data_IF_912133934042
#
_entry.id   IF_912133934042
#
_cell.length_a   1.000
_cell.length_b   1.000
_cell.length_c   1.000
_cell.angle_alpha   90.00
_cell.angle_beta   90.00
_cell.angle_gamma   90.00
#
_symmetry.space_group_name_H-M   'P 1'
#
loop_
_entity.id
_entity.type
_entity.pdbx_description
1 polymer ?
#
# COMPACT_ATOMS: atom_id res chain seq x y z
N UNK A 1 -22.15 -2.54 -0.61
CA UNK A 1 -21.89 -3.77 -1.37
C UNK A 1 -21.26 -4.23 -0.47
N UNK A 2 -21.50 -6.27 -0.28
CA UNK A 2 -21.26 -6.67 0.98
C UNK A 2 -20.23 -6.81 0.63
N UNK A 3 -19.28 -6.92 1.73
CA UNK A 3 -17.81 -6.66 1.57
C UNK A 3 -17.34 -7.93 2.15
N UNK A 4 -18.37 -9.28 2.07
CA UNK A 4 -18.05 -10.50 2.39
C UNK A 4 -19.12 -11.26 1.74
N UNK A 5 -18.50 -12.50 1.12
CA UNK A 5 -19.27 -13.30 -0.12
C UNK A 5 -20.48 -13.41 0.31
N UNK A 6 -21.54 -13.36 -0.59
CA UNK A 6 -22.81 -14.26 -0.22
C UNK A 6 -23.10 -15.49 0.60
N UNK A 7 -22.66 -16.28 1.02
CA UNK A 7 -23.22 -17.63 1.58
C UNK A 7 -23.46 -17.54 2.59
N UNK A 8 -24.95 -18.28 2.71
CA UNK A 8 -25.51 -18.98 3.83
C UNK A 8 -25.35 -19.42 5.66
N UNK A 9 -26.02 -18.38 5.94
CA UNK A 9 -26.33 -18.44 7.55
C UNK A 9 -26.49 -19.82 8.54
N UNK A 10 -24.91 -19.97 9.28
CA UNK A 10 -25.16 -20.56 9.94
C UNK A 10 -24.83 -20.05 11.54
N UNK A 11 -25.38 -20.09 12.57
CA UNK A 11 -24.83 -19.01 13.52
C UNK A 11 -23.83 -19.78 14.83
N UNK A 12 -23.63 -19.50 16.03
CA UNK A 12 -22.72 -19.63 16.62
C UNK A 12 -22.07 -20.48 17.22
N UNK A 13 -20.29 -20.01 17.07
CA UNK A 13 -19.35 -20.84 17.52
C UNK A 13 -18.92 -20.14 18.57
N UNK A 14 -19.50 -20.18 19.82
CA UNK A 14 -18.51 -20.15 21.67
C UNK A 14 -16.88 -20.03 21.59
N UNK A 15 -16.50 -19.05 21.96
CA UNK A 15 -15.24 -19.18 23.18
C UNK A 15 -14.60 -20.67 22.97
N UNK A 16 -13.32 -20.07 23.16
CA UNK A 16 -12.34 -20.22 24.00
C UNK A 16 -11.61 -21.79 23.63
N UNK A 17 -10.49 -22.23 23.48
CA UNK A 17 -9.97 -23.11 23.44
C UNK A 17 -8.63 -23.44 22.70
N UNK A 18 -7.91 -22.62 23.08
CA UNK A 18 -5.94 -22.64 23.22
C UNK A 18 -6.16 -24.26 24.02
N UNK A 19 -5.77 -25.59 23.39
CA UNK A 19 -4.78 -27.07 23.43
C UNK A 19 -5.68 -27.86 22.16
N UNK A 20 -4.95 -27.71 21.13
CA UNK A 20 -5.72 -28.88 20.28
C UNK A 20 -4.98 -28.94 19.05
N UNK A 21 -3.28 -28.64 19.00
CA UNK A 21 -2.51 -29.27 17.78
C UNK A 21 -1.25 -29.59 18.69
N UNK A 22 -1.35 -30.93 19.41
CA UNK A 22 -0.05 -31.53 19.71
C UNK A 22 -0.90 -33.13 19.78
N UNK A 23 -1.19 -33.97 18.92
CA UNK A 23 -1.27 -35.09 18.33
C UNK A 23 -2.18 -35.42 17.32
N UNK A 24 -1.51 -35.89 15.94
CA UNK A 24 -2.03 -36.68 15.52
C UNK A 24 -1.45 -36.75 13.80
N UNK A 25 0.65 -37.64 14.32
CA UNK A 25 1.14 -38.19 13.69
C UNK A 25 1.01 -39.63 13.88
N UNK A 26 -0.14 -40.65 13.06
CA UNK A 26 0.22 -41.66 12.47
C UNK A 26 -0.75 -42.20 11.65
N UNK A 27 -0.54 -42.48 10.81
CA UNK A 27 -1.19 -44.29 10.17
C UNK A 27 -2.85 -43.52 9.72
N UNK A 28 -3.09 -44.28 8.48
CA UNK A 28 -2.68 -45.65 7.42
C UNK A 28 -2.79 -45.32 5.90
N UNK A 29 -1.92 -46.68 5.04
CA UNK A 29 -1.48 -46.21 3.75
C UNK A 29 -2.72 -47.21 3.30
N UNK A 30 -3.21 -46.45 2.11
CA UNK A 30 -3.66 -47.33 0.51
C UNK A 30 -4.55 -48.21 0.94
N UNK A 31 -5.39 -48.69 -0.32
CA UNK A 31 -4.86 -48.73 -1.66
C UNK A 31 -5.63 -47.89 -2.87
N UNK A 32 -5.03 -47.76 -4.28
CA UNK A 32 -5.95 -47.35 -5.19
C UNK A 32 -6.53 -48.36 -6.14
N UNK A 33 -7.45 -48.40 -7.31
CA UNK A 33 -8.00 -48.77 -8.09
C UNK A 33 -8.02 -47.85 -8.95
N UNK A 34 -7.35 -47.89 -10.52
CA UNK A 34 -7.65 -47.47 -11.69
C UNK A 34 -8.93 -46.99 -12.62
N UNK A 35 -8.89 -45.86 -13.01
CA UNK A 35 -9.63 -45.87 -14.20
C UNK A 35 -8.94 -44.57 -15.35
N UNK A 36 -8.28 -45.77 -16.44
CA UNK A 36 -7.51 -44.46 -17.45
C UNK A 36 -9.21 -44.03 -18.51
N UNK A 37 -8.39 -42.95 -18.59
CA UNK A 37 -8.95 -42.33 -19.60
C UNK A 37 -7.93 -41.56 -20.54
N UNK A 38 -7.73 -41.68 -21.74
CA UNK A 38 -6.98 -41.05 -22.61
C UNK A 38 -7.81 -40.16 -23.16
N UNK A 39 -7.33 -38.62 -22.88
CA UNK A 39 -7.87 -37.23 -23.20
C UNK A 39 -6.63 -37.16 -23.94
N UNK A 40 -6.64 -36.93 -25.43
CA UNK A 40 -6.17 -36.17 -26.36
C UNK A 40 -5.47 -34.79 -25.76
N UNK A 41 -4.48 -34.39 -25.72
CA UNK A 41 -3.66 -33.22 -25.85
C UNK A 41 -3.92 -32.29 -27.88
N UNK A 42 -4.96 -31.68 -27.17
CA UNK A 42 -5.53 -31.07 -28.41
C UNK A 42 -5.14 -29.75 -27.95
N UNK A 43 -3.60 -28.99 -28.31
CA UNK A 43 -3.29 -27.58 -28.05
C UNK A 43 -4.01 -26.26 -28.80
N UNK A 44 -5.02 -26.04 -27.55
CA UNK A 44 -5.47 -24.75 -27.52
C UNK A 44 -4.86 -23.44 -27.57
N UNK A 45 -4.87 -23.15 -29.00
CA UNK A 45 -3.93 -21.52 -29.18
C UNK A 45 -4.74 -20.64 -28.83
N UNK A 46 -4.39 -19.42 -28.47
CA UNK A 46 -5.30 -18.54 -27.99
C UNK A 46 -6.67 -18.33 -28.09
N UNK A 47 -6.89 -17.88 -27.48
CA UNK A 47 -8.80 -17.52 -27.31
C UNK A 47 -8.68 -16.04 -27.88
N UNK A 48 -8.71 -15.52 -28.79
CA UNK A 48 -9.08 -14.45 -29.63
C UNK A 48 -10.84 -14.73 -29.73
N UNK A 49 -11.80 -14.45 -28.74
CA UNK A 49 -13.33 -15.18 -28.87
C UNK A 49 -13.55 -13.97 -30.35
N UNK A 50 -14.42 -14.46 -30.85
CA UNK A 50 -15.43 -13.81 -32.30
C UNK A 50 -15.64 -12.32 -32.31
N UNK A 51 -15.24 -11.29 -32.73
CA UNK A 51 -16.23 -10.27 -32.65
C UNK A 51 -17.14 -10.31 -33.14
N UNK A 52 -18.37 -10.56 -32.15
CA UNK A 52 -19.57 -10.09 -33.05
C UNK A 52 -20.34 -9.13 -31.74
N UNK A 53 -20.32 -8.13 -32.69
CA UNK A 53 -20.82 -7.05 -31.37
C UNK A 53 -22.50 -7.08 -32.05
N UNK A 54 -23.43 -7.32 -30.93
CA UNK A 54 -24.41 -6.25 -30.75
C UNK A 54 -23.51 -4.99 -29.98
N UNK A 55 -23.55 -4.19 -30.58
CA UNK A 55 -22.96 -2.49 -30.03
C UNK A 55 -23.13 -2.21 -28.54
N UNK A 56 -24.39 -2.50 -28.13
CA UNK A 56 -25.18 -2.46 -27.08
C UNK A 56 -24.90 -3.45 -25.48
N UNK A 57 -24.92 -4.94 -26.00
CA UNK A 57 -24.49 -5.83 -25.07
C UNK A 57 -23.50 -6.54 -25.21
N UNK A 58 -22.87 -7.09 -23.85
CA UNK A 58 -21.75 -7.90 -23.74
C UNK A 58 -21.63 -8.76 -22.30
N UNK A 59 -21.00 -9.76 -22.36
CA UNK A 59 -20.90 -10.59 -21.03
C UNK A 59 -20.73 -11.97 -21.48
N UNK A 60 -20.72 -13.21 -20.58
CA UNK A 60 -20.51 -14.44 -21.30
C UNK A 60 -21.51 -15.04 -21.91
N UNK A 61 -21.00 -15.71 -23.29
CA UNK A 61 -21.77 -15.63 -24.54
C UNK A 61 -22.63 -15.17 -25.35
N UNK A 62 -22.24 -13.57 -24.95
CA UNK A 62 -22.53 -12.84 -25.41
C UNK A 62 -21.23 -11.91 -26.57
N UNK A 63 -20.13 -11.62 -25.68
CA UNK A 63 -19.22 -11.17 -26.43
C UNK A 63 -18.57 -9.81 -25.75
N UNK A 64 -17.60 -9.38 -25.78
CA UNK A 64 -17.00 -8.03 -25.38
C UNK A 64 -17.05 -7.03 -26.35
N UNK A 65 -17.42 -5.47 -25.52
CA UNK A 65 -17.93 -4.39 -25.85
C UNK A 65 -16.31 -3.77 -26.74
N UNK A 66 -16.73 -3.13 -27.59
CA UNK A 66 -15.59 -2.16 -27.99
C UNK A 66 -15.36 -0.61 -27.68
N UNK A 67 -14.30 -0.53 -27.43
CA UNK A 67 -13.84 1.19 -26.57
C UNK A 67 -14.89 1.21 -25.84
N UNK A 68 -15.57 0.92 -24.82
CA UNK A 68 -16.63 0.63 -23.73
C UNK A 68 -16.21 -0.38 -22.50
N UNK A 69 -16.84 -0.30 -21.64
CA UNK A 69 -16.74 -1.06 -20.51
C UNK A 69 -18.41 -1.90 -20.29
N UNK A 70 -18.18 -2.59 -19.73
CA UNK A 70 -19.14 -3.69 -19.88
C UNK A 70 -19.82 -3.91 -18.42
N UNK A 71 -20.83 -3.28 -18.52
CA UNK A 71 -21.56 -3.24 -16.67
C UNK A 71 -22.03 -4.56 -16.01
N UNK A 72 -22.39 -4.57 -14.91
CA UNK A 72 -23.23 -5.83 -13.99
C UNK A 72 -24.00 -6.33 -15.23
N UNK A 73 -24.24 -5.43 -15.56
CA UNK A 73 -26.17 -5.70 -16.53
C UNK A 73 -25.98 -6.50 -17.86
N UNK A 74 -24.77 -6.21 -18.22
CA UNK A 74 -24.40 -7.00 -19.42
C UNK A 74 -24.53 -5.67 -20.85
N UNK A 75 -24.60 -4.36 -20.19
CA UNK A 75 -24.37 -3.26 -21.27
C UNK A 75 -23.00 -2.89 -21.59
N UNK A 76 -22.93 -2.36 -23.02
CA UNK A 76 -22.02 -1.83 -23.55
C UNK A 76 -22.05 0.09 -23.44
N UNK A 77 -21.20 0.38 -22.26
CA UNK A 77 -21.00 2.16 -21.58
C UNK A 77 -19.47 2.76 -21.77
N UNK A 78 -19.25 4.04 -21.47
CA UNK A 78 -18.45 4.36 -20.63
C UNK A 78 -18.69 5.52 -19.61
N UNK A 79 -20.03 5.64 -18.53
CA UNK A 79 -20.20 6.10 -17.98
C UNK A 79 -19.75 5.87 -16.73
N UNK A 80 -19.39 5.93 -15.22
CA UNK A 80 -18.95 5.20 -14.08
C UNK A 80 -20.19 3.85 -13.46
N UNK A 81 -20.95 4.67 -14.03
CA UNK A 81 -22.10 3.09 -13.75
C UNK A 81 -22.32 2.01 -14.55
N UNK A 82 -21.12 1.83 -15.82
CA UNK A 82 -20.76 0.88 -16.52
C UNK A 82 -19.34 0.42 -16.01
N UNK A 83 -18.77 1.44 -15.98
CA UNK A 83 -17.20 1.20 -15.44
C UNK A 83 -16.71 0.66 -14.12
N UNK A 84 -17.20 1.22 -13.22
CA UNK A 84 -16.90 0.97 -11.57
C UNK A 84 -16.96 -0.30 -11.18
N UNK A 85 -15.37 -0.71 -10.48
CA UNK A 85 -15.31 -1.78 -9.98
C UNK A 85 -15.65 -1.84 -8.93
N UNK A 86 -16.00 -3.00 -8.16
CA UNK A 86 -15.88 -4.20 -8.91
C UNK A 86 -16.83 -4.60 -10.35
N UNK A 87 -18.39 -4.17 -10.07
CA UNK A 87 -19.36 -4.86 -11.00
C UNK A 87 -19.04 -4.76 -12.71
N UNK A 88 -18.17 -4.21 -13.03
CA UNK A 88 -18.05 -4.13 -14.47
C UNK A 88 -17.21 -5.33 -14.70
N UNK A 89 -17.91 -6.05 -15.51
CA UNK A 89 -17.47 -7.09 -16.14
C UNK A 89 -16.25 -6.79 -16.90
N UNK A 90 -14.98 -7.08 -16.59
CA UNK A 90 -13.33 -6.85 -17.10
C UNK A 90 -13.00 -7.84 -18.28
N UNK A 91 -13.17 -9.22 -17.82
CA UNK A 91 -13.13 -10.18 -19.09
C UNK A 91 -13.90 -9.47 -20.18
N UNK A 92 -14.94 -8.99 -20.64
CA UNK A 92 -15.52 -8.14 -21.37
C UNK A 92 -15.85 -6.25 -21.47
N UNK A 93 -15.53 -6.10 -21.13
CA UNK A 93 -15.24 -4.32 -21.51
C UNK A 93 -13.57 -4.04 -20.73
N UNK A 94 -13.15 -3.85 -21.69
CA UNK A 94 -11.31 -3.32 -22.09
C UNK A 94 -11.58 -1.71 -21.17
N UNK A 95 -12.42 -1.26 -21.12
CA UNK A 95 -11.82 -0.20 -20.79
C UNK A 95 -12.81 -0.14 -18.45
N UNK A 96 -13.11 -1.25 -18.27
CA UNK A 96 -13.07 -1.22 -16.85
C UNK A 96 -12.04 -0.81 -15.92
N UNK A 97 -12.51 -0.12 -14.74
CA UNK A 97 -11.28 0.30 -13.96
C UNK A 97 -10.58 -0.56 -13.68
N UNK A 98 -10.96 -1.96 -13.52
CA UNK A 98 -10.16 -2.86 -13.18
C UNK A 98 -9.18 -3.11 -14.19
N UNK A 99 -9.30 -3.32 -15.42
CA UNK A 99 -8.45 -3.10 -16.71
C UNK A 99 -7.25 -2.06 -16.97
N UNK A 100 -7.83 -0.64 -16.03
CA UNK A 100 -6.74 0.11 -15.97
C UNK A 100 -5.83 0.41 -15.65
N UNK A 101 -4.22 0.27 -15.95
CA UNK A 101 -3.35 0.31 -15.32
C UNK A 101 -3.17 1.54 -14.95
N UNK A 102 -2.53 1.83 -13.19
CA UNK A 102 -1.57 2.89 -13.33
C UNK A 102 -0.58 3.39 -14.10
N UNK A 103 -0.09 4.97 -14.45
CA UNK A 103 0.93 5.15 -15.11
C UNK A 103 2.28 4.62 -14.35
N UNK A 104 3.23 5.03 -14.51
CA UNK A 104 4.87 4.49 -14.56
C UNK A 104 4.91 2.98 -15.00
N UNK A 105 6.59 2.73 -14.57
CA UNK A 105 7.11 1.28 -14.30
C UNK A 105 6.16 0.82 -13.82
N UNK A 106 6.27 -1.04 -14.09
CA UNK A 106 6.01 -2.04 -13.55
C UNK A 106 6.41 -2.54 -12.52
N UNK A 107 6.07 -3.11 -11.01
CA UNK A 107 6.54 -3.43 -10.25
C UNK A 107 6.50 -5.31 -10.58
N UNK A 108 6.47 -5.84 -11.83
CA UNK A 108 6.00 -7.11 -11.56
C UNK A 108 7.43 -7.97 -11.62
N UNK A 109 8.75 -7.07 -11.79
CA UNK A 109 10.28 -7.55 -12.05
C UNK A 109 10.92 -7.16 -10.79
N UNK A 110 10.13 -6.79 -9.69
CA UNK A 110 10.92 -6.56 -8.58
C UNK A 110 11.14 -7.48 -7.70
N UNK A 111 11.95 -7.84 -7.22
CA UNK A 111 12.71 -9.20 -6.22
C UNK A 111 11.60 -9.12 -4.98
N UNK A 112 11.10 -10.24 -4.93
CA UNK A 112 10.16 -11.12 -3.48
C UNK A 112 10.73 -11.37 -2.48
N UNK A 113 11.55 -11.28 -1.88
CA UNK A 113 12.44 -11.65 -0.70
C UNK A 113 11.27 -11.76 -0.03
N UNK A 114 11.30 -13.32 0.97
CA UNK A 114 10.96 -12.94 2.33
C UNK A 114 11.64 -12.81 3.35
N UNK A 115 11.16 -11.39 4.07
CA UNK A 115 12.20 -11.05 4.99
C UNK A 115 11.10 -11.34 6.29
N UNK A 116 12.39 -11.43 7.53
CA UNK A 116 11.23 -11.45 8.93
C UNK A 116 11.04 -12.90 9.14
N UNK A 117 9.64 -13.04 10.34
CA UNK A 117 9.43 -14.56 10.90
C UNK A 117 8.17 -14.15 10.13
N UNK A 118 6.98 -13.37 9.73
CA UNK A 118 6.09 -13.53 9.30
C UNK A 118 5.58 -13.88 8.30
N UNK A 119 4.73 -15.08 8.46
CA UNK A 119 4.62 -16.16 7.38
C UNK A 119 4.15 -15.40 6.11
N UNK A 120 4.15 -15.72 4.86
CA UNK A 120 3.83 -15.18 3.70
C UNK A 120 2.97 -16.00 2.79
N UNK A 121 2.05 -15.65 2.22
CA UNK A 121 0.77 -16.70 1.61
C UNK A 121 0.44 -17.12 2.64
N UNK A 122 0.05 -18.55 2.04
CA UNK A 122 -0.97 -20.04 2.61
C UNK A 122 -1.75 -19.73 3.56
N UNK A 123 -2.37 -20.55 4.23
CA UNK A 123 -3.86 -20.03 5.10
C UNK A 123 -3.99 -18.46 5.57
N UNK A 124 -3.41 -17.85 5.72
CA UNK A 124 -3.42 -16.62 6.26
C UNK A 124 -3.43 -16.41 7.40
N UNK A 125 -3.40 -14.90 8.08
CA UNK A 125 -3.06 -14.85 9.62
C UNK A 125 -4.33 -14.40 10.10
N UNK A 126 -4.95 -14.71 11.65
CA UNK A 126 -5.81 -14.23 12.19
C UNK A 126 -5.91 -13.77 13.31
N UNK A 127 -4.84 -13.63 13.72
CA UNK A 127 -4.53 -13.36 15.37
C UNK A 127 -3.17 -12.60 15.35
N UNK A 128 -3.32 -11.65 16.49
CA UNK A 128 -2.21 -11.01 17.21
C UNK A 128 -1.37 -12.17 18.02
N UNK A 129 0.46 -11.60 17.99
CA UNK A 129 1.25 -13.05 18.94
C UNK A 129 1.21 -12.03 19.89
N UNK A 130 1.04 -11.06 20.35
CA UNK A 130 1.15 -9.93 21.42
C UNK A 130 0.49 -9.65 22.34
N UNK A 131 -0.02 -10.46 23.35
CA UNK A 131 -0.79 -9.99 24.83
C UNK A 131 -1.06 -8.42 24.51
N UNK A 132 -2.35 -8.08 24.86
CA UNK A 132 -2.83 -6.58 25.14
C UNK A 132 -2.80 -5.77 23.88
N UNK A 133 -2.58 -6.16 22.89
CA UNK A 133 -2.99 -5.42 21.71
C UNK A 133 -3.86 -5.83 20.91
N UNK A 134 -4.46 -4.83 20.22
CA UNK A 134 -5.49 -4.93 19.38
C UNK A 134 -5.47 -4.47 18.08
N UNK A 135 -4.77 -4.96 16.90
CA UNK A 135 -5.26 -4.25 15.75
C UNK A 135 -6.55 -4.04 15.06
N UNK A 136 -6.58 -2.60 14.75
CA UNK A 136 -7.93 -2.71 13.80
C UNK A 136 -7.01 -2.28 12.13
N UNK A 137 -7.89 -2.28 11.34
CA UNK A 137 -8.21 -2.97 10.06
C UNK A 137 -8.93 -2.28 9.46
N UNK A 138 -9.16 -1.20 8.34
CA UNK A 138 -10.17 -0.57 7.77
C UNK A 138 -9.60 -0.86 6.54
N UNK A 139 -10.79 -1.47 5.65
CA UNK A 139 -10.83 -2.21 4.56
C UNK A 139 -11.49 -1.27 3.17
N UNK A 140 -11.32 -1.16 2.29
CA UNK A 140 -11.66 -0.71 0.99
C UNK A 140 -11.44 0.73 0.73
N UNK A 141 -11.03 1.21 1.79
CA UNK A 141 -10.45 2.99 1.43
C UNK A 141 -9.62 2.83 0.95
N UNK A 142 -9.14 4.24 0.64
CA UNK A 142 -9.91 5.81 1.51
C UNK A 142 -10.82 5.85 0.34
N UNK A 143 -12.09 6.76 1.02
CA UNK A 143 -12.74 6.95 0.92
C UNK A 143 -13.75 8.22 1.77
N UNK A 144 -14.93 8.65 1.82
CA UNK A 144 -15.55 9.88 1.96
C UNK A 144 -15.28 10.34 3.03
N UNK A 145 -15.06 9.41 4.44
CA UNK A 145 -15.07 9.15 5.65
C UNK A 145 -13.37 9.00 6.48
N UNK A 146 -12.71 8.39 5.90
CA UNK A 146 -11.60 8.67 6.48
C UNK A 146 -10.38 9.42 6.44
N UNK A 147 -10.72 10.37 6.36
CA UNK A 147 -10.16 11.83 7.44
C UNK A 147 -10.11 12.10 8.58
N UNK A 148 -12.01 11.96 8.50
CA UNK A 148 -12.36 12.24 10.11
C UNK A 148 -12.13 10.76 11.02
N UNK A 149 -12.05 9.95 10.28
CA UNK A 149 -11.55 8.76 10.82
C UNK A 149 -10.32 8.76 11.51
N UNK A 150 -9.20 9.18 10.77
CA UNK A 150 -7.82 9.45 11.24
C UNK A 150 -8.05 10.14 12.58
N UNK A 151 -8.45 11.55 12.23
CA UNK A 151 -9.22 12.60 13.49
C UNK A 151 -9.49 12.05 14.69
N UNK A 152 -10.29 11.00 14.07
CA UNK A 152 -10.48 9.94 15.95
C UNK A 152 -9.77 8.84 16.48
N UNK A 153 -8.73 8.33 15.52
CA UNK A 153 -7.93 7.70 15.86
C UNK A 153 -6.65 8.77 16.84
N UNK A 154 -6.39 9.57 15.76
CA UNK A 154 -5.10 10.55 16.48
C UNK A 154 -6.09 11.31 17.92
N UNK A 155 -7.22 11.46 18.46
CA UNK A 155 -7.86 11.45 18.97
C UNK A 155 -7.55 10.36 20.53
N UNK A 156 -7.25 9.30 20.24
CA UNK A 156 -6.93 8.59 20.96
C UNK A 156 -5.76 7.84 21.03
N UNK A 157 -4.81 8.52 20.86
CA UNK A 157 -3.37 8.71 19.71
C UNK A 157 -3.34 6.64 19.39
N UNK A 158 -4.38 6.12 18.95
CA UNK A 158 -4.37 4.86 18.24
C UNK A 158 -3.85 4.94 17.11
N UNK A 159 -2.80 3.81 16.50
CA UNK A 159 -2.75 3.10 15.28
C UNK A 159 -3.80 2.03 14.61
N UNK A 160 -3.54 2.24 13.79
CA UNK A 160 -4.62 0.71 12.83
C UNK A 160 -3.91 0.91 10.97
N UNK A 161 -4.24 -0.08 10.72
CA UNK A 161 -3.84 -0.47 8.88
C UNK A 161 -5.58 -0.81 8.34
N UNK A 162 -4.35 0.19 7.45
CA UNK A 162 -5.66 0.60 5.99
C UNK A 162 -5.32 -0.64 4.60
N UNK A 163 -5.89 -1.53 5.03
CA UNK A 163 -6.09 -2.25 3.71
C UNK A 163 -6.88 -1.58 2.05
N UNK A 164 -6.19 -0.93 1.52
CA UNK A 164 -6.49 0.20 0.62
C UNK A 164 -6.45 -0.81 -0.75
N UNK A 165 -7.79 -0.59 -1.21
CA UNK A 165 -8.46 -0.81 -2.81
C UNK A 165 -7.67 0.30 -3.53
N UNK A 166 -6.92 0.05 -4.79
CA UNK A 166 -6.56 0.99 -6.17
C UNK A 166 -7.54 1.83 -6.95
N UNK A 167 -8.57 0.96 -7.36
CA UNK A 167 -9.70 2.04 -7.97
C UNK A 167 -10.87 1.15 -7.81
N UNK A 168 -11.74 1.83 -6.94
CA UNK A 168 -12.80 0.69 -6.35
C UNK A 168 -14.21 1.73 -6.11
N UNK A 169 -15.51 1.17 -6.19
CA UNK A 169 -16.74 2.32 -5.59
C UNK A 169 -16.52 3.24 -6.63
N UNK A 170 -16.01 3.03 -7.66
CA UNK A 170 -16.13 4.47 -8.73
C UNK A 170 -15.52 6.00 -7.99
N UNK A 171 -14.34 5.66 -6.97
CA UNK A 171 -14.02 6.69 -6.14
C UNK A 171 -12.66 6.84 -7.31
N UNK A 172 -12.49 6.29 -8.28
CA UNK A 172 -11.17 6.86 -9.47
C UNK A 172 -10.07 6.24 -8.93
N UNK A 173 -8.93 6.41 -9.62
CA UNK A 173 -7.32 5.54 -8.96
C UNK A 173 -6.91 6.83 -8.26
N UNK A 174 -6.25 5.44 -6.90
CA UNK A 174 -5.91 6.13 -5.92
C UNK A 174 -4.74 7.37 -5.87
N UNK A 175 -3.78 7.07 -7.09
CA UNK A 175 -2.62 7.56 -7.63
C UNK A 175 -2.81 9.28 -8.34
N UNK A 176 -3.72 9.42 -8.82
CA UNK A 176 -4.14 10.30 -9.94
C UNK A 176 -5.47 11.15 -8.79
N UNK A 177 -5.96 10.63 -8.05
CA UNK A 177 -7.06 11.44 -7.70
C UNK A 177 -6.18 11.94 -6.26
N UNK A 178 -5.98 13.01 -6.56
CA UNK A 178 -5.32 14.20 -5.58
C UNK A 178 -5.85 14.01 -3.65
N UNK A 179 -7.21 13.98 -3.87
CA UNK A 179 -7.75 13.44 -2.31
C UNK A 179 -7.14 11.93 -1.53
N UNK A 180 -7.15 11.63 -2.98
CA UNK A 180 -6.78 9.98 -2.25
C UNK A 180 -5.05 9.90 -1.75
N UNK A 181 -4.50 10.52 -2.74
CA UNK A 181 -3.10 10.02 -2.78
C UNK A 181 -2.44 11.08 -1.23
N UNK A 182 -3.67 12.12 -1.44
CA UNK A 182 -2.95 13.43 -0.14
C UNK A 182 -3.57 12.37 1.61
N UNK A 183 -4.66 11.82 1.66
CA UNK A 183 -5.46 11.19 2.91
C UNK A 183 -3.89 9.69 3.04
N UNK A 184 -3.84 9.05 1.67
CA UNK A 184 -3.22 8.33 1.83
C UNK A 184 -1.50 8.39 2.13
N UNK A 185 -1.21 9.60 1.82
CA UNK A 185 0.32 9.87 2.50
C UNK A 185 -0.11 10.79 3.92
N UNK A 186 -1.10 11.54 4.22
CA UNK A 186 -1.43 11.37 5.59
C UNK A 186 -1.20 10.21 6.95
N UNK A 187 -2.00 8.60 6.66
CA UNK A 187 -1.88 7.78 6.89
C UNK A 187 -0.61 7.23 7.52
N UNK A 188 0.51 7.31 6.33
CA UNK A 188 2.12 6.90 6.74
C UNK A 188 2.67 8.53 7.59
N UNK A 189 2.37 9.94 7.40
CA UNK A 189 2.66 10.32 8.22
C UNK A 189 2.33 10.21 9.68
N UNK A 190 0.88 10.18 10.05
CA UNK A 190 0.40 9.57 11.24
C UNK A 190 1.00 8.15 12.03
N UNK A 191 1.67 7.65 11.31
CA UNK A 191 2.33 6.25 12.09
C UNK A 191 1.48 5.01 11.78
N UNK A 192 0.39 5.25 10.54
CA UNK A 192 -0.96 3.90 10.63
C UNK A 192 0.25 2.95 9.31
N UNK A 193 -0.33 2.21 9.20
CA UNK A 193 0.21 1.02 8.47
C UNK A 193 -0.70 0.90 7.08
N UNK A 194 -0.23 0.71 6.13
CA UNK A 194 -0.90 0.77 4.73
C UNK A 194 -0.65 -0.55 4.26
N UNK A 195 -1.95 -1.26 3.30
CA UNK A 195 -1.77 -2.38 3.38
C UNK A 195 -2.53 -2.84 1.79
N UNK A 196 -2.42 -3.85 1.24
CA UNK A 196 -3.47 -3.77 -0.27
C UNK A 196 -4.40 -4.51 0.11
N UNK A 197 -5.65 -4.67 -0.90
CA UNK A 197 -6.67 -5.15 -0.90
C UNK A 197 -7.04 -5.07 -2.25
N UNK A 198 -6.12 -5.01 -3.09
CA UNK A 198 -5.92 -5.37 -4.28
C UNK A 198 -6.60 -3.91 -5.41
N UNK A 199 -6.26 -4.30 -6.65
CA UNK A 199 -6.86 -2.77 -7.47
C UNK A 199 -8.03 -3.02 -7.15
N UNK A 200 -8.92 -3.65 -7.81
CA UNK A 200 -10.42 -2.83 -7.60
C UNK A 200 -10.91 -4.14 -7.58
N UNK A 201 -11.06 -4.70 -6.30
CA UNK A 201 -11.79 -5.45 -4.81
C UNK A 201 -12.19 -7.01 -5.38
N UNK A 202 -11.80 -7.29 -6.66
CA UNK A 202 -11.91 -8.88 -7.22
C UNK A 202 -11.71 -9.48 -6.63
N UNK A 203 -12.54 -10.64 -6.13
CA UNK A 203 -12.20 -11.81 -5.69
C UNK A 203 -11.15 -13.10 -6.29
N UNK A 204 -9.98 -12.91 -5.42
CA UNK A 204 -8.74 -13.45 -5.93
C UNK A 204 -8.86 -15.11 -6.32
N UNK A 205 -9.90 -15.57 -5.57
CA UNK A 205 -9.91 -16.92 -6.01
C UNK A 205 -10.24 -17.71 -7.67
N UNK A 206 -11.02 -16.74 -8.09
CA UNK A 206 -12.44 -16.34 -9.19
C UNK A 206 -11.28 -15.67 -10.38
N UNK A 207 -10.28 -15.81 -10.27
CA UNK A 207 -9.04 -15.07 -11.23
C UNK A 207 -8.37 -16.17 -12.08
N UNK A 208 -8.14 -15.64 -13.19
CA UNK A 208 -6.55 -16.19 -13.85
C UNK A 208 -5.45 -15.61 -13.18
N UNK A 209 -4.64 -16.55 -13.43
CA UNK A 209 -3.14 -16.20 -12.90
C UNK A 209 -2.73 -14.50 -13.38
N UNK A 210 -3.08 -14.41 -14.63
CA UNK A 210 -2.83 -13.14 -15.59
C UNK A 210 -3.70 -12.09 -14.16
N UNK A 211 -5.01 -11.76 -14.33
CA UNK A 211 -5.37 -11.12 -14.11
C UNK A 211 -5.38 -10.78 -12.59
N UNK A 212 -5.39 -12.08 -11.86
CA UNK A 212 -4.62 -12.06 -10.67
C UNK A 212 -3.24 -11.15 -10.04
N UNK A 213 -2.30 -11.76 -10.90
CA UNK A 213 -1.36 -10.72 -10.95
C UNK A 213 -1.30 -9.05 -11.45
N UNK A 214 -2.16 -8.56 -12.33
CA UNK A 214 -2.66 -7.44 -12.45
C UNK A 214 -3.31 -6.70 -11.36
N UNK A 215 -4.27 -7.20 -10.38
CA UNK A 215 -4.67 -6.90 -9.27
C UNK A 215 -3.73 -6.17 -8.15
N UNK A 216 -2.71 -7.54 -7.81
CA UNK A 216 -1.87 -6.93 -6.88
C UNK A 216 -0.53 -5.73 -7.65
N UNK A 217 -0.03 -5.99 -8.61
CA UNK A 217 0.59 -5.00 -9.56
C UNK A 217 0.25 -3.80 -9.94
N UNK A 218 -1.07 -3.55 -10.17
CA UNK A 218 -1.79 -2.27 -10.62
C UNK A 218 -1.88 -1.60 -8.85
N UNK A 219 -1.80 -2.34 -7.89
CA UNK A 219 -2.06 -1.95 -6.63
C UNK A 219 -0.66 -0.93 -5.70
N UNK A 220 0.21 -1.78 -6.11
CA UNK A 220 1.43 -1.64 -6.47
C UNK A 220 2.44 -0.03 -6.88
N UNK A 221 2.05 -0.45 -7.92
CA UNK A 221 2.45 0.93 -9.10
C UNK A 221 1.70 1.74 -8.35
N UNK A 222 0.64 2.10 -8.02
CA UNK A 222 -0.33 2.95 -7.47
C UNK A 222 0.32 3.67 -6.08
N UNK A 223 0.70 2.49 -4.98
CA UNK A 223 1.29 2.99 -3.79
C UNK A 223 2.81 3.68 -4.24
N UNK A 224 3.48 2.84 -5.06
CA UNK A 224 4.63 3.47 -5.45
C UNK A 224 4.72 4.89 -5.92
N UNK A 225 3.87 5.20 -6.63
CA UNK A 225 3.75 6.63 -7.38
C UNK A 225 3.08 7.84 -6.30
N UNK A 226 2.60 7.30 -5.13
CA UNK A 226 2.13 7.86 -4.07
C UNK A 226 3.58 8.27 -3.13
N UNK A 227 3.82 7.30 -2.77
CA UNK A 227 4.60 6.58 -1.04
C UNK A 227 6.19 6.64 -1.54
N UNK A 228 6.55 6.41 -3.03
CA UNK A 228 7.97 5.74 -3.34
C UNK A 228 8.51 4.52 -2.88
N UNK A 229 7.42 3.84 -2.40
CA UNK A 229 7.22 2.30 -1.53
C UNK A 229 6.00 1.96 -2.11
N UNK A 230 5.71 0.39 -1.39
CA UNK A 230 4.50 -0.68 -1.60
C UNK A 230 4.30 -1.47 -0.55
N UNK A 231 3.53 -1.98 0.17
CA UNK A 231 2.86 -2.95 0.70
C UNK A 231 3.57 -4.51 1.13
N UNK A 232 3.94 -4.99 1.43
CA UNK A 232 4.35 -6.37 1.76
C UNK A 232 2.87 -7.17 2.46
N UNK A 233 1.67 -6.25 3.01
CA UNK A 233 0.79 -6.88 3.85
C UNK A 233 0.00 -6.64 2.53
N UNK A 234 -1.57 -7.52 2.85
CA UNK A 234 -2.21 -7.52 2.39
C UNK A 234 -3.96 -7.95 2.84
N UNK A 235 -4.59 -7.86 2.60
CA UNK A 235 -6.11 -9.02 2.81
C UNK A 235 -6.36 -9.28 1.62
N UNK A 236 -6.93 -10.89 1.35
CA UNK A 236 -8.35 -10.75 0.13
C UNK A 236 -9.20 -10.06 0.42
N UNK A 237 -9.61 -9.57 -1.08
CA UNK A 237 -11.51 -9.65 -1.28
C UNK A 237 -12.22 -10.15 -0.60
N UNK A 238 -12.84 -10.06 0.00
CA UNK A 238 -14.23 -10.74 0.65
C UNK A 238 -13.83 -11.81 2.00
N UNK A 239 -12.58 -12.27 1.85
CA UNK A 239 -11.84 -12.41 2.71
C UNK A 239 -11.88 -14.07 2.46
N UNK A 240 -11.35 -14.37 1.19
CA UNK A 240 -11.48 -15.38 0.27
C UNK A 240 -10.47 -15.90 -0.50
N UNK A 241 -9.49 -16.91 0.22
CA UNK A 241 -8.24 -17.24 -0.61
C UNK A 241 -7.86 -18.59 -0.34
N UNK A 242 -8.65 -19.37 -1.50
CA UNK A 242 -7.86 -20.85 -1.28
C UNK A 242 -6.33 -20.89 -0.93
N UNK A 243 -6.06 -22.44 -1.05
CA UNK A 243 -4.83 -22.64 -1.21
C UNK A 243 -3.78 -22.11 -2.15
N UNK A 244 -4.36 -22.28 -3.49
CA UNK A 244 -3.90 -21.56 -4.97
C UNK A 244 -3.67 -20.26 -4.77
N UNK A 245 -4.84 -19.02 -4.43
CA UNK A 245 -4.59 -17.97 -4.25
C UNK A 245 -3.59 -17.68 -2.74
N UNK A 246 -3.01 -18.21 -2.14
CA UNK A 246 -2.16 -18.22 -0.96
C UNK A 246 -0.75 -18.59 -1.50
N UNK A 247 -0.73 -19.38 -2.53
CA UNK A 247 0.63 -19.77 -3.49
C UNK A 247 1.37 -18.34 -3.98
N UNK A 248 0.00 -18.63 -5.05
CA UNK A 248 0.72 -16.64 -5.67
C UNK A 248 0.99 -16.01 -4.64
N UNK A 249 0.20 -15.24 -4.06
CA UNK A 249 0.27 -14.33 -2.86
C UNK A 249 1.79 -14.62 -1.91
N UNK A 250 2.35 -15.82 -1.37
CA UNK A 250 3.44 -16.31 -1.24
C UNK A 250 4.49 -16.05 -2.26
N UNK A 251 4.42 -16.00 -3.31
CA UNK A 251 5.70 -16.07 -4.56
C UNK A 251 5.54 -14.44 -4.60
N UNK A 252 4.55 -13.52 -4.40
CA UNK A 252 4.61 -12.13 -4.91
C UNK A 252 4.89 -11.52 -3.29
N UNK A 253 5.07 -12.42 -2.23
CA UNK A 253 6.07 -11.81 -1.54
C UNK A 253 4.81 -11.01 -0.38
N UNK A 254 3.73 -11.26 -0.32
CA UNK A 254 2.49 -10.70 0.34
C UNK A 254 2.41 -11.80 1.96
N UNK A 255 2.18 -10.93 3.07
CA UNK A 255 1.43 -11.25 4.13
C UNK A 255 0.04 -11.26 4.49
N UNK A 256 -0.85 -12.23 4.33
CA UNK A 256 -2.00 -12.63 3.97
C UNK A 256 -3.14 -12.12 5.15
N UNK A 257 -4.02 -11.27 5.57
CA UNK A 257 -4.35 -10.60 7.40
C UNK A 257 -5.45 -11.02 6.94
N UNK A 258 -6.29 -11.82 8.12
CA UNK A 258 -7.50 -11.93 7.67
C UNK A 258 -7.86 -11.35 9.09
N UNK A 259 -8.49 -11.88 9.99
CA UNK A 259 -9.31 -11.27 11.72
C UNK A 259 -9.89 -12.43 12.09
N UNK A 260 -10.01 -12.15 13.74
CA UNK A 260 -10.87 -13.05 14.89
C UNK A 260 -11.86 -12.47 15.20
N UNK A 261 -11.83 -11.20 15.10
CA UNK A 261 -12.95 -9.63 15.42
C UNK A 261 -13.49 -9.22 13.97
N UNK A 262 -14.84 -9.19 13.81
CA UNK A 262 -16.11 -9.41 12.90
C UNK A 262 -17.00 -9.01 13.08
N UNK A 263 -17.35 -7.06 13.69
CA UNK A 263 -18.42 -6.69 14.18
C UNK A 263 -19.38 -6.48 12.87
N UNK A 264 -19.17 -6.84 11.65
CA UNK A 264 -20.46 -6.87 10.67
C UNK A 264 -20.79 -5.25 10.52
N UNK A 265 -19.90 -4.50 10.60
CA UNK A 265 -19.81 -2.96 10.79
C UNK A 265 -21.22 -2.97 9.23
N UNK A 266 -20.49 -3.45 7.97
CA UNK A 266 -20.71 -2.92 6.88
C UNK A 266 -22.27 -3.69 6.50
N UNK A 267 -22.50 -4.60 7.55
CA UNK A 267 -24.40 -5.03 7.55
C UNK A 267 -25.40 -4.34 8.33
N UNK A 268 -24.24 -3.24 9.02
CA UNK A 268 -25.12 -2.31 10.48
C UNK A 268 -24.90 -0.82 9.93
N UNK A 269 -25.04 -0.26 8.79
CA UNK A 269 -24.71 0.80 8.06
C UNK A 269 -26.25 1.69 8.41
N UNK A 270 -26.45 1.82 9.63
CA UNK A 270 -27.63 2.62 10.12
C UNK A 270 -27.39 2.79 11.50
N UNK A 271 -28.09 4.38 12.44
CA UNK A 271 -27.98 4.72 13.42
C UNK A 271 -28.97 3.72 14.35
N UNK A 272 -29.36 2.67 14.00
CA UNK A 272 -30.25 1.92 14.39
C UNK A 272 -29.40 0.67 14.32
N UNK A 273 -29.29 0.12 13.55
CA UNK A 273 -28.36 -0.93 13.55
C UNK A 273 -27.23 -1.53 14.00
N UNK A 274 -26.69 -0.02 13.95
CA UNK A 274 -24.79 -0.59 14.25
C UNK A 274 -24.96 -0.72 15.91
N UNK A 275 -25.83 -0.66 16.65
CA UNK A 275 -26.06 -1.62 17.83
C UNK A 275 -25.93 -2.87 17.84
N UNK A 276 -26.41 -3.61 16.82
CA UNK A 276 -25.60 -5.25 16.52
C UNK A 276 -24.31 -5.00 16.58
N UNK A 277 -23.27 -4.54 15.51
CA UNK A 277 -22.13 -4.59 15.78
C UNK A 277 -21.46 -4.23 17.42
N UNK A 278 -21.97 -3.48 18.01
CA UNK A 278 -21.59 -2.50 19.26
C UNK A 278 -21.73 -3.97 19.93
N UNK A 279 -22.73 -5.11 20.12
CA UNK A 279 -23.39 -6.42 20.52
C UNK A 279 -22.23 -7.23 20.58
N UNK A 280 -21.61 -7.27 19.45
CA UNK A 280 -20.98 -7.72 18.81
C UNK A 280 -19.40 -7.88 19.57
N UNK A 281 -18.88 -6.65 19.34
CA UNK A 281 -17.91 -6.03 20.00
C UNK A 281 -17.63 -6.73 21.05
N UNK A 282 -18.87 -6.43 22.54
CA UNK A 282 -19.09 -6.54 23.87
C UNK A 282 -19.07 -7.85 24.07
N UNK A 283 -19.23 -8.49 22.97
CA UNK A 283 -19.58 -10.07 23.61
C UNK A 283 -18.15 -10.77 22.75
N UNK A 284 -17.44 -10.10 22.31
CA UNK A 284 -15.80 -10.59 21.96
C UNK A 284 -15.50 -10.38 22.76
N UNK A 285 -15.10 -8.99 23.25
CA UNK A 285 -13.93 -8.44 24.13
C UNK A 285 -14.63 -9.13 25.90
N UNK A 286 -15.94 -9.58 25.89
CA UNK A 286 -16.16 -9.87 27.31
C UNK A 286 -15.77 -11.04 27.88
N UNK A 287 -14.68 -10.47 29.28
CA UNK A 287 -14.11 -11.82 30.05
C UNK A 287 -12.33 -12.17 29.22
N UNK A 288 -12.33 -11.25 28.35
CA UNK A 288 -11.09 -11.17 27.68
C UNK A 288 -10.07 -10.88 28.85
N UNK A 289 -8.72 -11.31 28.79
CA UNK A 289 -7.65 -10.42 29.85
C UNK A 289 -6.20 -9.90 28.38
N UNK A 290 -6.12 -8.44 28.79
CA UNK A 290 -4.84 -8.15 27.74
C UNK A 290 -3.69 -8.49 28.39
N UNK A 291 -4.07 -9.16 29.75
CA UNK A 291 -2.70 -9.71 29.82
C UNK A 291 -1.81 -11.36 29.42
N UNK A 292 -2.79 -11.87 28.16
CA UNK A 292 -3.08 -13.56 27.39
C UNK A 292 -3.62 -12.77 26.35
N UNK A 293 -4.59 -11.87 26.11
CA UNK A 293 -4.82 -12.38 24.61
C UNK A 293 -5.13 -10.88 23.85
N UNK A 294 -5.28 -11.14 22.78
CA UNK A 294 -5.06 -9.47 22.03
C UNK A 294 -5.69 -10.06 20.09
N UNK A 295 -5.92 -9.56 19.92
CA UNK A 295 -7.19 -9.37 18.68
C UNK A 295 -6.65 -8.57 17.57
N UNK A 296 -7.28 -9.56 16.06
CA UNK A 296 -7.19 -8.33 14.56
C UNK A 296 -8.58 -8.49 14.61
N UNK A 297 -9.09 -7.07 14.39
CA UNK A 297 -10.49 -6.69 13.61
C UNK A 297 -10.49 -6.07 12.79
N UNK A 298 -11.63 -6.09 12.08
CA UNK A 298 -12.09 -5.55 10.84
C UNK A 298 -13.11 -4.66 10.97
N UNK A 299 -12.63 -3.52 10.09
CA UNK A 299 -13.89 -2.82 9.86
C UNK A 299 -13.66 -2.23 8.38
N UNK A 300 -14.24 -1.09 7.88
CA UNK A 300 -14.55 -0.40 6.79
C UNK A 300 -14.98 0.80 6.79
N UNK A 301 -13.56 1.28 6.08
CA UNK A 301 -13.71 2.91 6.48
C UNK A 301 -14.47 3.71 5.64
N UNK A 302 -15.39 3.01 4.72
CA UNK A 302 -16.71 3.55 3.79
C UNK A 302 -17.68 3.63 4.17
N UNK A 303 -17.70 3.29 5.23
CA UNK A 303 -19.53 3.09 6.23
C UNK A 303 -19.59 4.57 7.24
N UNK A 304 -20.57 5.22 7.33
CA UNK A 304 -20.66 6.20 8.01
C UNK A 304 -20.70 5.60 9.07
N UNK A 305 -21.50 4.52 9.53
CA UNK A 305 -21.81 4.18 11.28
C UNK A 305 -20.47 3.49 11.91
N UNK A 306 -19.50 2.93 11.26
CA UNK A 306 -18.19 2.74 11.51
C UNK A 306 -17.48 4.07 11.55
N UNK A 307 -17.24 4.66 11.19
CA UNK A 307 -16.26 5.88 11.16
C UNK A 307 -17.30 6.86 12.56
N UNK A 308 -18.54 7.25 12.38
CA UNK A 308 -18.59 7.87 13.51
C UNK A 308 -19.19 7.49 14.56
N UNK A 309 -19.17 6.01 14.58
CA UNK A 309 -20.03 5.71 16.01
C UNK A 309 -19.80 4.71 16.47
N UNK A 310 -19.03 3.61 15.41
CA UNK A 310 -18.51 2.22 16.27
C UNK A 310 -17.23 2.50 16.85
N UNK A 311 -16.27 2.86 16.10
CA UNK A 311 -14.80 3.53 16.27
C UNK A 311 -14.66 3.96 17.27
N UNK A 312 -15.41 4.94 17.96
CA UNK A 312 -14.93 6.07 19.33
C UNK A 312 -15.61 4.60 20.24
N UNK A 313 -16.77 3.92 20.00
CA UNK A 313 -17.35 3.03 20.72
C UNK A 313 -16.40 1.83 21.25
N UNK A 314 -15.30 1.34 20.20
CA UNK A 314 -14.63 0.06 20.15
C UNK A 314 -13.42 0.60 20.97
N UNK A 315 -12.87 1.85 20.59
CA UNK A 315 -11.45 2.79 20.80
C UNK A 315 -11.57 2.62 22.58
N UNK A 316 -12.93 3.78 23.06
CA UNK A 316 -13.54 3.41 24.27
C UNK A 316 -12.97 2.23 24.96
N UNK A 317 -13.81 1.58 24.71
CA UNK A 317 -14.33 -0.01 25.18
C UNK A 317 -12.31 -0.85 25.83
N UNK A 318 -11.95 -0.90 24.83
CA UNK A 318 -10.32 -1.37 24.59
C UNK A 318 -9.92 -0.97 25.75
N UNK A 319 -9.86 0.61 25.62
CA UNK A 319 -8.64 1.39 26.56
C UNK A 319 -9.26 1.25 27.85
N UNK A 320 -10.12 1.01 27.99
CA UNK A 320 -11.25 1.25 29.64
C UNK A 320 -10.28 -0.36 29.92
N UNK A 321 -10.17 -1.41 29.26
CA UNK A 321 -9.78 -2.31 29.60
C UNK A 321 -8.41 -2.97 29.48
N UNK A 322 -7.76 -2.15 28.91
CA UNK A 322 -6.37 -1.86 29.44
C UNK A 322 -5.55 -2.69 27.55
N UNK A 323 -6.43 -2.82 26.80
CA UNK A 323 -5.30 -2.95 25.85
C UNK A 323 -4.78 -1.56 24.61
N UNK A 324 -3.74 -1.94 23.98
CA UNK A 324 -3.33 -0.67 23.05
C UNK A 324 -4.00 -0.87 21.91
N UNK A 325 -4.20 -0.03 21.04
CA UNK A 325 -4.15 0.06 19.44
C UNK A 325 -2.94 0.00 18.66
N UNK A 326 -2.22 -1.19 18.04
CA UNK A 326 -1.70 -1.47 17.20
C UNK A 326 -1.62 -1.45 15.76
N UNK A 327 -0.75 -1.60 14.68
CA UNK A 327 -0.95 -1.72 13.53
C UNK A 327 -0.27 -3.35 13.71
N UNK A 328 -1.12 -4.12 12.47
CA UNK A 328 -0.90 -5.39 12.20
C UNK A 328 0.47 -5.41 12.62
N UNK A 329 1.50 -5.53 11.94
CA UNK A 329 2.97 -5.33 11.97
C UNK A 329 3.25 -5.59 13.00
N UNK A 330 2.81 -4.35 14.42
CA UNK A 330 3.35 -4.44 15.51
C UNK A 330 3.14 -5.59 16.20
N UNK A 331 1.54 -5.72 15.84
CA UNK A 331 0.79 -7.17 16.39
C UNK A 331 0.87 -8.46 16.14
N UNK A 332 1.95 -8.18 15.11
CA UNK A 332 2.40 -9.86 14.87
C UNK A 332 4.31 -9.78 14.91
N UNK A 333 4.85 -8.65 15.75
CA UNK A 333 5.90 -8.76 16.27
C UNK A 333 6.92 -8.40 14.95
N UNK A 334 6.43 -7.64 13.61
CA UNK A 334 7.22 -7.46 12.55
C UNK A 334 8.09 -5.91 12.71
N UNK A 335 8.89 -5.56 12.70
CA UNK A 335 9.83 -4.59 12.22
C UNK A 335 9.19 -3.53 11.23
N UNK A 336 8.89 -2.28 11.65
CA UNK A 336 8.39 -1.78 10.09
C UNK A 336 8.96 -1.64 9.03
N UNK A 337 10.04 -1.36 8.72
CA UNK A 337 11.14 -2.00 8.09
C UNK A 337 10.85 -3.02 6.89
N UNK A 338 10.53 -3.79 7.69
CA UNK A 338 9.84 -5.17 6.69
C UNK A 338 8.34 -4.68 6.29
N UNK A 339 7.49 -3.85 6.73
CA UNK A 339 5.80 -3.62 6.13
C UNK A 339 5.62 -3.50 4.56
N UNK A 340 7.19 -2.86 4.20
CA UNK A 340 6.90 -2.22 2.78
C UNK A 340 8.17 -2.69 1.81
N UNK A 341 8.18 -2.40 -0.16
CA UNK A 341 9.30 -2.53 -0.25
C UNK A 341 9.47 -1.32 -1.69
N UNK A 342 10.69 -0.64 -1.92
CA UNK A 342 10.89 -0.28 -2.44
C UNK A 342 11.48 -0.24 -3.99
N UNK A 343 11.86 -1.34 -4.52
CA UNK A 343 11.96 -1.88 -5.92
C UNK A 343 13.36 -1.86 -5.62
N UNK A 344 14.51 -1.57 -4.94
CA UNK A 344 15.60 -1.61 -5.08
C UNK A 344 16.27 -2.36 -3.89
N UNK A 345 16.75 -3.71 -3.99
CA UNK A 345 16.69 -4.81 -3.40
C UNK A 345 17.71 -4.84 -1.78
N UNK A 346 18.10 -3.40 -1.91
CA UNK A 346 18.94 -2.58 -0.54
C UNK A 346 18.81 -1.41 0.07
N UNK A 347 17.63 -0.74 -0.75
CA UNK A 347 17.30 0.60 -0.26
C UNK A 347 16.34 0.50 1.43
N UNK A 348 17.20 0.84 2.60
CA UNK A 348 15.85 0.87 3.99
C UNK A 348 14.63 1.14 3.49
N UNK A 349 13.59 1.02 3.90
CA UNK A 349 12.37 1.72 3.69
C UNK A 349 12.04 2.42 4.70
N UNK A 350 11.82 3.54 4.71
CA UNK A 350 11.61 4.67 5.67
C UNK A 350 10.56 4.15 6.62
N UNK A 351 11.53 4.42 8.01
CA UNK A 351 9.97 4.05 9.25
C UNK A 351 8.84 4.96 8.98
N UNK A 352 7.75 4.24 9.12
CA UNK A 352 6.02 4.55 8.86
C UNK A 352 5.98 5.87 9.23
N UNK A 353 6.59 7.01 10.17
CA UNK A 353 6.51 7.72 10.80
C UNK A 353 7.32 9.19 9.47
N UNK A 354 8.16 8.65 9.06
CA UNK A 354 9.49 9.72 7.97
C UNK A 354 8.42 10.23 6.52
N UNK A 355 8.85 11.20 6.30
CA UNK A 355 8.09 11.90 4.95
C UNK A 355 9.62 11.59 4.06
N UNK A 356 9.47 10.91 2.78
CA UNK A 356 10.10 10.96 1.78
C UNK A 356 10.40 12.56 1.41
N UNK A 357 11.68 12.49 1.11
CA UNK A 357 12.00 14.04 0.46
C UNK A 357 11.64 14.39 -0.41
N UNK A 358 10.81 15.47 -1.01
CA UNK A 358 10.49 15.85 -2.13
C UNK A 358 11.29 17.56 -2.59
N UNK A 359 12.23 17.95 -1.89
CA UNK A 359 12.82 19.01 -1.97
C UNK A 359 14.43 19.14 -1.46
N UNK A 360 14.67 17.53 -1.75
CA UNK A 360 16.02 17.37 -0.95
C UNK A 360 16.56 17.71 0.42
N UNK A 361 15.68 17.80 1.14
CA UNK A 361 16.11 18.18 3.01
C UNK A 361 16.14 16.81 3.23
N UNK A 362 16.40 17.06 4.39
CA UNK A 362 16.58 15.47 5.64
C UNK A 362 16.51 15.97 6.99
N UNK A 363 15.75 15.65 7.77
CA UNK A 363 15.53 15.69 9.48
C UNK A 363 15.09 14.49 10.06
N UNK A 364 14.88 15.07 11.12
CA UNK A 364 14.36 13.81 12.20
C UNK A 364 12.99 12.97 11.38
N UNK A 365 12.07 13.91 10.61
CA UNK A 365 10.75 13.83 10.17
C UNK A 365 10.66 13.57 9.01
N UNK A 366 11.88 13.68 7.99
CA UNK A 366 11.90 13.33 6.61
C UNK A 366 13.15 12.99 6.42
N UNK A 367 13.30 11.99 5.45
CA UNK A 367 13.71 10.87 4.70
C UNK A 367 14.33 10.88 3.86
N UNK A 368 15.88 10.73 3.67
CA UNK A 368 15.76 10.47 2.32
C UNK A 368 16.07 9.30 1.15
N UNK A 369 15.42 8.22 2.28
CA UNK A 369 15.29 6.73 2.02
C UNK A 369 14.61 6.64 0.72
N UNK A 370 14.65 6.46 -0.46
CA UNK A 370 13.46 6.36 -1.37
C UNK A 370 13.35 7.94 -2.14
N UNK A 371 14.09 8.97 -1.86
CA UNK A 371 14.24 10.26 -2.46
C UNK A 371 14.70 10.10 -3.85
N UNK A 372 14.61 11.22 -4.98
CA UNK A 372 14.82 11.35 -6.04
C UNK A 372 16.26 11.72 -6.29
N UNK A 373 16.90 12.65 -5.08
CA UNK A 373 18.07 13.17 -4.45
C UNK A 373 19.29 12.63 -4.34
N UNK A 374 19.02 11.05 -3.40
CA UNK A 374 19.55 9.81 -3.14
C UNK A 374 18.90 9.79 -1.76
N UNK A 375 19.49 8.16 -1.28
CA UNK A 375 19.30 7.87 -0.40
C UNK A 375 20.33 8.28 0.90
N UNK A 376 20.78 9.17 0.66
CA UNK A 376 22.08 9.15 2.27
C UNK A 376 21.75 10.83 2.66
N UNK A 377 21.32 11.11 3.48
CA UNK A 377 20.93 12.40 4.57
C UNK A 377 22.61 12.90 5.29
N UNK A 378 22.92 13.68 4.43
CA UNK A 378 24.20 14.49 4.87
C UNK A 378 23.93 15.43 6.18
N UNK A 379 25.26 15.54 6.86
CA UNK A 379 24.87 16.12 8.49
C UNK A 379 24.68 17.90 8.11
N UNK A 380 24.79 18.07 7.23
CA UNK A 380 23.88 19.49 6.72
C UNK A 380 22.67 19.41 6.83
N UNK A 381 21.98 18.40 6.47
CA UNK A 381 20.39 18.10 6.50
C UNK A 381 20.17 18.18 4.66
N UNK A 382 20.45 17.82 3.75
CA UNK A 382 20.86 17.47 2.88
C UNK A 382 20.71 15.97 1.96
N UNK A 383 20.03 15.65 0.73
CA UNK A 383 20.06 14.38 0.51
C UNK A 383 20.68 14.02 -0.73
N UNK A 384 21.58 12.48 -0.70
CA UNK A 384 22.10 12.98 -2.08
C UNK A 384 22.74 11.54 -2.08
N UNK A 385 23.56 10.73 -2.96
CA UNK A 385 24.28 9.39 -3.10
C UNK A 385 25.79 9.28 -3.28
N UNK A 386 26.28 10.80 -3.04
CA UNK A 386 27.65 10.31 -2.88
C UNK A 386 28.35 10.51 -1.61
N UNK A 387 29.68 10.21 -1.74
CA UNK A 387 30.46 10.12 0.09
C UNK A 387 30.10 11.63 0.31
N UNK A 388 29.97 12.95 0.17
CA UNK A 388 29.39 14.00 0.59
C UNK A 388 28.09 13.93 1.64
N UNK A 389 27.77 12.84 0.84
CA UNK A 389 26.15 13.17 1.69
C UNK A 389 25.88 11.70 2.15
N UNK A 390 27.04 10.35 2.14
CA UNK A 390 26.60 9.41 2.70
C UNK A 390 28.31 9.07 3.50
N UNK A 391 28.67 9.84 3.83
CA UNK A 391 30.17 10.00 4.66
C UNK A 391 30.21 10.21 6.21
N UNK A 392 30.96 11.03 6.29
CA UNK A 392 30.99 11.06 7.88
C UNK A 392 30.13 12.50 8.30
N UNK A 393 29.33 11.96 8.79
CA UNK A 393 28.26 12.98 9.54
C UNK A 393 26.79 12.59 9.03
N UNK A 394 26.50 11.34 8.01
CA UNK A 394 25.44 10.78 7.97
C UNK A 394 24.68 10.91 8.57
N UNK A 395 23.10 11.45 8.34
CA UNK A 395 22.60 11.18 9.89
C UNK A 395 21.38 9.77 9.52
N UNK A 396 21.70 8.45 9.99
CA UNK A 396 21.23 7.16 9.90
C UNK A 396 19.60 7.77 10.37
N UNK A 397 19.23 8.12 11.16
CA UNK A 397 17.85 8.32 11.17
C UNK A 397 16.95 8.68 10.06
N UNK A 398 17.73 9.53 9.14
CA UNK A 398 16.88 10.08 7.88
C UNK A 398 17.58 9.56 6.59
N UNK A 399 18.68 8.48 6.63
CA UNK A 399 19.19 8.27 5.42
C UNK A 399 20.40 7.30 5.59
N UNK A 400 20.62 6.14 4.58
CA UNK A 400 21.50 5.35 4.43
C UNK A 400 22.64 5.92 4.44
N UNK A 401 23.63 5.16 5.82
CA UNK A 401 24.77 5.99 5.86
C UNK A 401 26.02 5.05 5.94
N UNK A 402 25.48 3.76 5.23
CA UNK A 402 26.32 2.33 5.19
C UNK A 402 27.08 2.50 3.92
N UNK A 403 26.56 3.24 2.52
CA UNK A 403 27.21 3.39 1.34
C UNK A 403 28.20 4.02 1.59
N UNK A 404 29.38 3.21 1.95
CA UNK A 404 30.75 4.15 1.68
C UNK A 404 31.67 3.01 0.90
N UNK A 405 32.08 3.06 -0.16
CA UNK A 405 33.09 2.34 -1.20
C UNK A 405 32.78 0.95 -1.63
N UNK A 406 33.16 0.48 -2.94
CA UNK A 406 33.97 0.56 -3.83
C UNK A 406 33.15 0.33 -5.26
N UNK A 407 33.94 1.71 -5.92
CA UNK A 407 35.03 1.30 -7.09
C UNK A 407 34.87 2.37 -7.90
N UNK A 408 36.34 2.90 -8.24
CA UNK A 408 36.66 3.78 -9.46
C UNK A 408 36.71 3.40 -10.35
N UNK A 409 35.98 3.97 -11.37
CA UNK A 409 36.28 4.31 -12.86
C UNK A 409 36.07 5.50 -13.59
N UNK A 410 37.09 6.07 -13.70
CA UNK A 410 37.27 7.47 -14.27
C UNK A 410 37.02 7.52 -15.79
N UNK A 411 35.93 7.93 -15.96
CA UNK A 411 35.52 9.06 -17.19
C UNK A 411 34.64 10.27 -16.71
N UNK A 412 34.65 10.97 -17.73
CA UNK A 412 34.55 12.44 -17.33
C UNK A 412 33.14 12.97 -17.13
N UNK A 413 33.37 13.99 -16.11
CA UNK A 413 32.34 15.13 -15.83
C UNK A 413 31.13 15.22 -16.93
N UNK A 414 29.23 14.52 -16.65
CA UNK A 414 28.31 15.29 -17.34
C UNK A 414 27.54 15.34 -16.13
N UNK A 415 27.37 16.65 -15.82
CA UNK A 415 26.11 16.90 -14.69
C UNK A 415 25.13 17.00 -15.09
N UNK A 416 24.21 15.94 -14.81
CA UNK A 416 22.56 15.82 -15.45
C UNK A 416 22.27 17.56 -14.98
N UNK A 417 22.09 18.46 -15.89
CA UNK A 417 21.20 19.89 -15.52
C UNK A 417 20.25 19.31 -16.48
N UNK A 418 18.57 18.45 -15.90
CA UNK A 418 17.70 18.69 -16.33
C UNK A 418 16.50 19.44 -15.59
N UNK A 419 16.21 20.21 -15.47
CA UNK A 419 14.94 20.78 -14.36
C UNK A 419 15.02 22.17 -13.85
N UNK A 420 16.01 22.55 -14.11
CA UNK A 420 16.24 23.99 -13.46
C UNK A 420 16.20 24.91 -14.54
N UNK A 421 15.21 26.18 -14.42
CA UNK A 421 15.23 27.08 -15.15
C UNK A 421 16.64 27.99 -14.92
N UNK A 422 17.28 29.46 -16.01
CA UNK A 422 18.39 29.77 -15.92
C UNK A 422 17.86 31.02 -15.19
N UNK A 423 18.23 31.43 -14.17
CA UNK A 423 17.86 32.90 -13.63
C UNK A 423 17.84 34.32 -14.21
N UNK A 424 16.97 34.28 -13.99
CA UNK A 424 16.77 36.03 -14.75
C UNK A 424 16.44 37.34 -13.93
N UNK A 425 16.18 36.88 -12.69
CA UNK A 425 16.01 38.00 -11.61
C UNK A 425 17.17 37.90 -10.58
N UNK A 426 18.29 37.36 -10.83
CA UNK A 426 19.04 36.96 -10.14
C UNK A 426 18.80 35.88 -8.90
N UNK A 427 17.92 35.55 -8.79
CA UNK A 427 17.34 34.22 -7.93
C UNK A 427 17.97 32.92 -7.82
N UNK A 428 18.41 32.01 -6.68
CA UNK A 428 18.49 30.75 -6.98
C UNK A 428 18.00 30.20 -6.08
N UNK A 429 18.15 28.40 -5.87
CA UNK A 429 18.11 27.75 -5.16
C UNK A 429 16.47 27.24 -5.72
N UNK A 430 16.18 26.17 -4.51
CA UNK A 430 15.56 25.21 -4.35
C UNK A 430 13.88 25.77 -4.42
N UNK A 431 13.60 26.44 -4.04
CA UNK A 431 12.23 27.64 -3.66
C UNK A 431 12.09 27.89 -5.12
N UNK A 432 12.74 28.68 -5.69
CA UNK A 432 12.82 29.41 -7.12
C UNK A 432 13.01 28.10 -8.10
N UNK A 433 13.63 27.06 -7.74
CA UNK A 433 13.56 25.97 -9.32
C UNK A 433 14.58 27.14 -10.05
N UNK A 434 15.62 27.83 -9.83
CA UNK A 434 16.56 28.44 -10.78
C UNK A 434 17.82 28.12 -10.46
N UNK A 435 18.32 28.09 -11.38
CA UNK A 435 20.02 28.31 -11.83
C UNK A 435 20.95 29.04 -11.91
N UNK A 436 21.97 29.78 -11.58
CA UNK A 436 22.82 30.92 -12.20
C UNK A 436 23.51 30.42 -13.02
N UNK A 437 23.68 29.19 -13.25
CA UNK A 437 24.48 28.40 -14.59
C UNK A 437 24.25 29.22 -15.84
N UNK A 438 24.94 29.81 -16.34
CA UNK A 438 24.72 30.77 -17.94
C UNK A 438 23.68 32.46 -17.47
N UNK A 439 23.85 32.66 -16.32
CA UNK A 439 23.05 33.38 -15.89
C UNK A 439 23.85 34.51 -15.89
N UNK A 440 23.29 36.13 -16.20
CA UNK A 440 24.15 37.21 -16.61
C UNK A 440 24.94 37.74 -15.09
N UNK A 441 24.01 37.17 -13.63
CA UNK A 441 24.34 37.97 -12.38
C UNK A 441 25.64 37.02 -12.21
N UNK A 442 26.06 36.30 -12.44
CA UNK A 442 27.03 35.06 -12.31
C UNK A 442 26.89 33.59 -11.95
N UNK A 443 27.70 32.81 -12.31
CA UNK A 443 27.51 31.35 -11.86
C UNK A 443 27.06 30.69 -10.52
N UNK A 444 27.48 31.57 -10.03
CA UNK A 444 27.62 31.00 -8.28
C UNK A 444 26.03 31.42 -7.40
N UNK A 445 25.36 30.43 -7.02
CA UNK A 445 24.34 30.34 -6.12
C UNK A 445 24.75 30.77 -4.70
N UNK A 446 24.87 31.48 -3.81
CA UNK A 446 24.87 32.21 -2.71
C UNK A 446 24.03 31.08 -1.23
N UNK A 447 24.43 31.17 -0.45
CA UNK A 447 23.73 30.66 0.44
C UNK A 447 22.36 31.47 1.07
N UNK A 448 22.40 32.39 0.43
CA UNK A 448 20.92 33.55 0.16
C UNK A 448 20.19 33.98 -0.72
N UNK A 449 20.58 32.84 -1.33
CA UNK A 449 19.63 32.04 -2.70
C UNK A 449 19.68 33.11 -3.92
N UNK A 450 20.87 33.72 -4.22
CA UNK A 450 21.18 34.75 -5.27
C UNK A 450 22.70 34.54 -5.80
N UNK A 451 22.62 34.83 -7.12
CA UNK A 451 23.37 35.02 -7.78
C UNK A 451 24.81 35.40 -8.32
N UNK A 452 25.57 35.51 -8.65
CA UNK A 452 26.90 35.76 -8.25
C UNK A 452 28.54 35.54 -8.61
N UNK A 453 29.34 36.15 -8.83
CA UNK A 453 30.57 35.44 -9.31
C UNK A 453 31.95 36.11 -8.22
N UNK A 454 31.76 36.61 -7.36
CA UNK A 454 32.61 36.89 -6.47
C UNK A 454 32.57 35.73 -5.62
N UNK A 455 34.11 35.58 -4.38
CA UNK A 455 34.04 34.92 -3.73
C UNK A 455 32.66 34.74 -2.27
N UNK A 456 32.42 35.91 -2.17
CA UNK A 456 30.69 35.68 -1.47
C UNK A 456 30.30 34.78 -2.02
N UNK A 457 29.66 34.62 -3.44
CA UNK A 457 28.46 33.81 -3.61
C UNK A 457 29.10 32.19 -3.80
N UNK A 458 30.85 32.11 -4.69
CA UNK A 458 30.96 31.14 -5.25
C UNK A 458 31.87 30.34 -4.36
N UNK A 459 32.26 30.77 -3.13
CA UNK A 459 32.89 29.76 -1.88
C UNK A 459 32.23 28.88 -1.45
N UNK A 460 32.74 27.65 -1.52
CA UNK A 460 32.51 26.70 -0.49
C UNK A 460 32.10 26.69 1.39
N UNK A 461 33.13 27.63 1.58
CA UNK A 461 32.96 27.85 3.13
C UNK A 461 31.56 28.73 3.42
N UNK A 462 31.00 29.39 2.31
CA UNK A 462 30.28 30.58 2.30
C UNK A 462 28.68 29.92 2.24
N UNK A 463 29.05 28.47 2.17
CA UNK A 463 27.94 27.64 1.69
C UNK A 463 27.22 28.21 0.18
N UNK A 464 27.82 28.37 -0.58
CA UNK A 464 27.46 28.36 -2.08
C UNK A 464 26.74 27.15 -2.21
N UNK A 465 25.46 27.22 -3.22
CA UNK A 465 24.79 26.03 -2.99
C UNK A 465 24.90 25.77 -4.42
N UNK A 466 25.62 24.19 -4.32
CA UNK A 466 26.14 23.30 -6.18
C UNK A 466 25.03 23.11 -6.56
N UNK A 467 23.85 22.77 -5.96
CA UNK A 467 22.49 22.22 -6.82
C UNK A 467 22.33 23.49 -7.84
N UNK A 468 22.46 24.51 -7.55
CA UNK A 468 22.27 25.92 -8.09
C UNK A 468 22.79 26.86 -8.77
N UNK A 469 24.22 26.42 -8.67
CA UNK A 469 25.31 27.29 -9.43
C UNK A 469 26.75 26.71 -9.05
N UNK A 470 27.73 27.10 -9.75
CA UNK A 470 29.10 26.68 -10.10
C UNK A 470 29.84 26.73 -8.24
N UNK A 471 30.01 26.40 -7.45
CA UNK A 471 31.16 26.61 -6.18
C UNK A 471 32.41 26.33 -6.43
N UNK A 472 33.34 27.00 -5.67
CA UNK A 472 35.02 26.96 -5.70
C UNK A 472 35.07 26.73 -4.49
#
# INVERSE_FOLDING_TARGET
MNAHGSGEVSGPKLMGGRRFLSDLKARHALPASLVKSTVHVEEKASNVLDTRADPETCGPGIGSCVNACCSAEGYCGTTEEYCAAPDCQFRYGPLCDANIAPSGASTANIERPHIGSVPYGGAGIYDCVNPGEIAFTFDDGPYLYTNDLLDKLAAYNAKATFMITGNNLGKGPIDTTAQWSTVIKRMASEGHQIASHTWSHQNLTDLDPTTFNKQMIYNEMAFRNILGYFPTYMRPPYSECNSTCGDILSTLGYHVIYFDIDTAGYLNDSPTLIQNSKIIWDAAIAGSNPATDGFLEIEHDIHYQTVYNLTDYILASMYSLGYKSVTVGECLGDPSANWYRSGNASAPVPPASQQISDDGTCNADITCLGSEFGNCCSSAGWCGSTDAYCGTGCQSASGNCTASSTTTTSAPASTPTSGLTVSDDATCGGTTKKTCQGSEFGNCCSQYGYCGSTTDYCSASNNCQSGFGTCS
#
